data_IF_220171126074
#
_entry.id   IF_220171126074
#
_cell.length_a   1.000
_cell.length_b   1.000
_cell.length_c   1.000
_cell.angle_alpha   90.00
_cell.angle_beta   90.00
_cell.angle_gamma   90.00
#
_symmetry.space_group_name_H-M   'P 1'
#
loop_
_entity.id
_entity.type
_entity.pdbx_description
1 polymer ?
#
# COMPACT_ATOMS: atom_id res chain seq x y z
N UNK A 1 31.70 22.15 -79.24
CA UNK A 1 29.98 22.27 -80.48
C UNK A 1 28.72 21.97 -79.21
N UNK A 2 28.48 22.80 -79.11
CA UNK A 2 27.27 23.23 -79.24
C UNK A 2 26.15 22.46 -79.04
N UNK A 3 25.06 22.09 -78.87
CA UNK A 3 23.70 23.53 -79.26
C UNK A 3 23.12 23.30 -77.87
N UNK A 4 22.05 24.38 -77.28
CA UNK A 4 21.16 25.63 -76.93
C UNK A 4 20.12 24.14 -77.87
N UNK A 5 18.72 24.70 -76.60
CA UNK A 5 17.50 25.33 -76.87
C UNK A 5 16.71 24.73 -75.25
N UNK A 6 16.96 26.16 -75.08
CA UNK A 6 15.13 26.70 -75.26
C UNK A 6 13.94 26.29 -74.67
N UNK A 7 13.73 26.52 -73.90
CA UNK A 7 12.04 27.64 -73.13
C UNK A 7 11.06 26.54 -73.41
N UNK A 8 10.31 26.23 -72.19
CA UNK A 8 8.63 27.35 -72.54
C UNK A 8 8.20 27.30 -71.44
N UNK A 9 7.66 28.38 -70.93
CA UNK A 9 7.12 28.89 -69.15
C UNK A 9 5.52 27.94 -69.82
N UNK A 10 4.69 27.75 -69.19
CA UNK A 10 3.48 27.86 -68.45
C UNK A 10 2.97 27.91 -67.42
N UNK A 11 2.50 29.11 -66.92
CA UNK A 11 1.80 29.40 -65.83
C UNK A 11 0.64 28.63 -66.17
N UNK A 12 0.13 27.94 -64.51
CA UNK A 12 -0.86 27.66 -64.61
C UNK A 12 -1.39 28.23 -63.13
N UNK A 13 -2.28 28.98 -62.48
CA UNK A 13 -2.54 29.35 -61.30
C UNK A 13 -3.95 28.83 -60.89
N UNK A 14 -4.02 27.90 -60.24
CA UNK A 14 -4.65 27.05 -59.72
C UNK A 14 -5.07 27.84 -58.02
N UNK A 15 -5.64 28.52 -57.95
CA UNK A 15 -6.66 29.03 -56.47
C UNK A 15 -7.17 27.70 -55.87
N UNK A 16 -6.75 27.16 -54.53
CA UNK A 16 -7.53 25.80 -54.32
C UNK A 16 -7.79 26.01 -52.85
N UNK A 17 -9.04 26.94 -52.35
CA UNK A 17 -9.44 27.49 -51.31
C UNK A 17 -9.37 25.72 -50.38
N UNK A 18 -7.78 26.07 -49.06
CA UNK A 18 -7.87 25.14 -47.99
C UNK A 18 -8.70 25.38 -47.19
N UNK A 19 -9.74 24.43 -46.68
CA UNK A 19 -10.21 24.25 -46.35
C UNK A 19 -8.92 23.84 -44.96
N UNK A 20 -9.23 24.96 -43.65
CA UNK A 20 -8.26 24.68 -42.34
C UNK A 20 -9.52 23.97 -41.37
N UNK A 21 -9.14 22.49 -41.58
CA UNK A 21 -9.54 21.70 -40.86
C UNK A 21 -8.93 21.87 -39.05
N UNK A 22 -9.07 22.80 -38.25
CA UNK A 22 -8.44 22.64 -37.12
C UNK A 22 -9.31 21.32 -36.24
N UNK A 23 -8.55 20.70 -36.20
CA UNK A 23 -8.54 19.16 -35.36
C UNK A 23 -8.01 20.04 -33.75
N UNK A 24 -9.31 20.14 -33.14
CA UNK A 24 -9.60 20.66 -31.58
C UNK A 24 -9.14 18.58 -31.07
N UNK A 25 -7.72 18.99 -30.77
CA UNK A 25 -7.17 17.45 -30.21
C UNK A 25 -7.51 17.78 -28.74
N UNK A 26 -8.76 17.04 -27.90
CA UNK A 26 -9.10 16.84 -27.05
C UNK A 26 -7.52 16.36 -26.38
N UNK A 27 -7.05 17.27 -25.31
CA UNK A 27 -6.02 16.24 -24.03
C UNK A 27 -7.08 14.98 -23.78
N UNK A 28 -6.60 13.62 -24.22
CA UNK A 28 -7.09 12.27 -23.78
C UNK A 28 -6.31 12.66 -21.99
N UNK A 29 -7.23 12.97 -21.32
CA UNK A 29 -7.03 12.91 -19.90
C UNK A 29 -6.86 11.78 -19.25
N UNK A 30 -5.41 11.03 -19.49
CA UNK A 30 -4.56 10.38 -19.16
C UNK A 30 -5.23 9.91 -17.55
N UNK A 31 -6.59 8.74 -17.73
CA UNK A 31 -6.75 8.47 -16.64
C UNK A 31 -5.66 7.86 -15.62
N UNK A 32 -5.22 9.02 -14.58
CA UNK A 32 -4.25 8.15 -13.73
C UNK A 32 -4.76 6.73 -12.90
N UNK A 33 -4.78 5.70 -13.66
CA UNK A 33 -4.56 4.65 -12.96
C UNK A 33 -3.70 4.46 -12.12
N UNK A 34 -4.02 5.17 -10.97
CA UNK A 34 -2.94 5.13 -9.99
C UNK A 34 -2.82 3.98 -9.76
N UNK A 35 -1.67 3.19 -10.13
CA UNK A 35 -0.82 2.27 -9.78
C UNK A 35 -0.99 2.05 -8.16
N UNK A 36 -1.27 1.57 -7.37
CA UNK A 36 -1.60 1.41 -6.01
C UNK A 36 -0.23 0.56 -5.64
N UNK A 37 0.95 1.07 -6.03
CA UNK A 37 2.37 0.29 -5.63
C UNK A 37 1.61 -0.54 -4.06
N UNK A 38 2.05 -2.11 -4.54
CA UNK A 38 2.08 -2.83 -3.18
C UNK A 38 3.01 -2.31 -2.15
N UNK A 39 3.10 -2.10 -1.02
CA UNK A 39 3.48 -1.23 -0.15
C UNK A 39 5.12 -2.30 0.08
N UNK A 40 6.41 -2.19 0.42
CA UNK A 40 6.98 -3.10 0.25
C UNK A 40 7.20 -4.17 1.57
N UNK A 41 6.34 -3.68 2.23
CA UNK A 41 5.89 -4.33 4.08
C UNK A 41 4.38 -4.05 3.63
N UNK A 42 4.14 -5.18 3.83
CA UNK A 42 2.36 -4.85 4.20
C UNK A 42 1.82 -5.95 5.36
N UNK A 43 0.53 -4.99 5.80
CA UNK A 43 -0.18 -5.83 6.73
C UNK A 43 -1.26 -6.97 6.04
N UNK A 44 -0.86 -8.54 6.07
CA UNK A 44 -1.37 -8.89 4.88
C UNK A 44 -2.77 -9.95 5.68
N UNK A 45 -2.67 -10.13 7.04
CA UNK A 45 -3.66 -10.57 7.72
C UNK A 45 -3.64 -9.64 9.29
N UNK A 46 -5.14 -10.14 9.72
CA UNK A 46 -5.61 -9.77 11.02
C UNK A 46 -5.99 -10.80 11.56
N UNK A 47 -6.04 -11.36 12.76
CA UNK A 47 -6.94 -12.05 13.79
C UNK A 47 -6.83 -11.01 14.93
N UNK A 48 -8.17 -10.51 15.17
CA UNK A 48 -7.92 -9.66 16.37
C UNK A 48 -9.02 -10.49 17.33
N UNK A 49 -10.51 -11.14 16.95
CA UNK A 49 -11.23 -11.72 17.33
C UNK A 49 -10.38 -13.34 17.75
N UNK A 50 -10.07 -13.60 18.94
CA UNK A 50 -9.47 -14.75 19.20
C UNK A 50 -10.05 -15.99 19.10
N UNK A 51 -9.90 -17.38 18.55
CA UNK A 51 -10.40 -18.20 18.50
C UNK A 51 -11.47 -18.59 20.07
N UNK A 52 -12.60 -19.15 20.06
CA UNK A 52 -12.75 -19.47 21.43
C UNK A 52 -13.72 -18.15 22.57
N UNK A 53 -13.72 -18.49 23.58
CA UNK A 53 -13.81 -17.34 24.77
C UNK A 53 -12.78 -16.52 24.88
N UNK A 54 -12.87 -15.36 25.03
CA UNK A 54 -12.32 -14.26 25.01
C UNK A 54 -11.85 -14.44 27.04
N UNK A 55 -10.96 -14.99 27.31
CA UNK A 55 -10.95 -15.53 29.13
C UNK A 55 -9.78 -14.50 29.42
N UNK A 56 -9.24 -13.81 28.87
CA UNK A 56 -8.27 -13.19 29.15
C UNK A 56 -7.11 -14.15 29.11
N UNK A 57 -6.57 -15.08 29.17
CA UNK A 57 -5.67 -15.57 29.17
C UNK A 57 -4.25 -15.31 28.11
N UNK A 58 -3.16 -16.12 28.46
CA UNK A 58 -1.95 -15.66 27.82
C UNK A 58 -2.11 -16.31 26.59
N UNK A 59 -3.15 -17.38 26.28
CA UNK A 59 -3.19 -18.32 25.34
C UNK A 59 -4.37 -17.46 24.27
N UNK A 60 -5.63 -16.87 24.91
CA UNK A 60 -6.27 -16.27 24.08
C UNK A 60 -5.94 -14.79 23.36
N UNK A 61 -4.77 -14.45 23.50
CA UNK A 61 -4.59 -12.89 23.70
C UNK A 61 -3.63 -13.34 22.59
N UNK A 62 -2.65 -14.48 22.64
CA UNK A 62 -1.44 -15.07 21.34
C UNK A 62 -2.58 -14.84 20.63
N UNK A 63 -3.48 -15.81 20.29
CA UNK A 63 -4.83 -15.99 19.54
C UNK A 63 -4.95 -14.60 18.75
N UNK A 64 -4.66 -13.85 18.81
CA UNK A 64 -5.08 -12.34 18.74
C UNK A 64 -3.14 -11.62 18.36
N UNK A 65 -3.27 -11.45 16.55
CA UNK A 65 -2.00 -11.49 15.85
C UNK A 65 -2.45 -10.14 14.67
N UNK A 66 -1.34 -9.86 14.38
CA UNK A 66 -1.36 -9.01 13.03
C UNK A 66 -0.02 -9.64 12.43
N UNK A 67 -0.21 -10.10 10.95
CA UNK A 67 0.83 -10.30 9.80
C UNK A 67 1.21 -9.75 9.06
N UNK A 68 2.66 -9.64 9.34
CA UNK A 68 3.25 -8.56 8.51
C UNK A 68 4.14 -9.13 7.43
N UNK A 69 4.18 -8.45 6.02
CA UNK A 69 4.37 -9.75 4.80
C UNK A 69 5.65 -8.38 4.50
N UNK A 70 6.96 -9.11 3.52
CA UNK A 70 8.28 -8.52 2.85
C UNK A 70 7.59 -8.75 1.56
N UNK A 71 6.63 -8.17 0.55
CA UNK A 71 6.70 -7.86 -0.28
C UNK A 71 7.51 -8.06 -1.63
N UNK A 72 8.36 -7.67 -0.85
CA UNK A 72 9.75 -7.59 -1.81
C UNK A 72 10.83 -9.05 -2.12
N UNK A 73 12.11 -9.02 -2.60
CA UNK A 73 12.99 -10.24 -2.61
C UNK A 73 13.88 -9.95 -1.81
N UNK A 74 14.06 -8.76 -1.00
CA UNK A 74 15.05 -8.29 -0.20
C UNK A 74 15.01 -7.75 1.01
N UNK A 75 15.58 -8.59 2.03
CA UNK A 75 15.28 -8.48 3.43
C UNK A 75 15.25 -7.03 3.67
N UNK A 76 14.08 -6.34 4.77
CA UNK A 76 13.71 -5.48 4.99
C UNK A 76 14.52 -5.43 6.75
N UNK A 77 14.95 -4.49 7.33
CA UNK A 77 14.90 -4.03 8.59
C UNK A 77 14.04 -2.90 8.90
N UNK A 78 13.36 -3.84 10.36
CA UNK A 78 12.10 -3.44 10.79
C UNK A 78 12.39 -2.20 11.92
N UNK A 79 13.62 -2.21 12.32
CA UNK A 79 14.03 -1.37 13.44
C UNK A 79 13.68 -0.10 13.54
N UNK A 80 12.91 0.05 14.89
CA UNK A 80 12.40 1.53 15.01
C UNK A 80 10.77 1.61 14.28
N UNK A 81 10.39 0.47 13.73
CA UNK A 81 9.30 0.53 13.11
C UNK A 81 7.92 0.23 13.80
N UNK A 82 6.80 0.52 14.14
CA UNK A 82 5.46 0.38 14.44
C UNK A 82 4.69 0.18 14.20
N UNK A 83 3.94 -0.83 15.10
CA UNK A 83 2.49 -1.33 14.89
C UNK A 83 1.89 -0.62 15.85
N UNK A 84 0.46 0.29 15.69
CA UNK A 84 -0.75 1.05 16.39
C UNK A 84 -1.92 0.48 16.21
N UNK A 85 -2.72 0.73 17.18
CA UNK A 85 -4.09 0.54 16.63
C UNK A 85 -4.63 2.04 16.88
N UNK A 86 -5.98 2.12 16.66
CA UNK A 86 -6.93 3.00 16.79
C UNK A 86 -6.63 4.12 18.16
N UNK A 87 -6.76 2.47 19.28
CA UNK A 87 -6.06 4.10 20.71
C UNK A 87 -5.22 4.07 20.89
N UNK A 88 -4.39 4.07 19.61
CA UNK A 88 -2.60 4.17 19.89
C UNK A 88 -1.69 3.82 21.07
N UNK A 89 -2.46 2.22 21.20
CA UNK A 89 -1.47 1.47 21.72
C UNK A 89 -0.29 0.73 20.13
N UNK A 90 0.62 0.99 20.54
CA UNK A 90 1.53 0.61 20.22
C UNK A 90 2.89 -0.36 20.15
N UNK A 91 3.08 -1.23 19.47
CA UNK A 91 4.45 -2.19 19.05
C UNK A 91 5.57 -1.32 18.86
N UNK A 92 7.11 -1.40 19.26
CA UNK A 92 8.09 -1.12 18.22
C UNK A 92 8.56 -2.34 18.13
N UNK A 93 8.95 -2.35 16.79
CA UNK A 93 10.08 -3.70 16.16
C UNK A 93 11.36 -2.80 16.24
N UNK A 94 12.08 -4.18 17.53
CA UNK A 94 13.42 -3.93 18.08
C UNK A 94 14.87 -4.31 16.82
N UNK A 95 15.19 -5.61 16.70
CA UNK A 95 16.22 -6.16 15.74
C UNK A 95 15.47 -7.15 15.17
N UNK A 96 14.86 -6.94 14.31
CA UNK A 96 14.02 -7.53 13.17
C UNK A 96 14.07 -7.51 12.09
N UNK A 97 14.99 -8.52 11.09
CA UNK A 97 15.43 -8.45 9.64
C UNK A 97 13.88 -9.71 9.31
N UNK A 98 13.40 -8.74 7.90
CA UNK A 98 11.94 -9.69 7.97
C UNK A 98 12.74 -10.15 5.93
N UNK A 99 13.32 -11.48 5.88
CA UNK A 99 13.51 -11.68 4.54
C UNK A 99 12.80 -11.74 3.64
N UNK A 100 13.12 -11.51 2.25
CA UNK A 100 12.68 -11.51 1.20
C UNK A 100 11.17 -12.54 1.24
N UNK A 101 10.16 -11.97 0.53
CA UNK A 101 8.74 -13.00 0.64
C UNK A 101 8.43 -13.65 2.03
N UNK A 102 9.08 -13.22 2.83
CA UNK A 102 8.34 -13.73 4.42
C UNK A 102 7.78 -12.69 5.07
N UNK A 103 7.24 -13.57 6.16
CA UNK A 103 6.10 -13.41 7.05
C UNK A 103 6.59 -13.40 8.91
N UNK A 104 5.68 -12.39 9.08
CA UNK A 104 6.21 -12.32 10.50
C UNK A 104 4.65 -11.79 11.47
N UNK A 105 3.83 -12.73 12.34
CA UNK A 105 3.38 -12.74 13.33
C UNK A 105 3.47 -12.02 14.13
N UNK A 106 2.52 -10.94 14.96
CA UNK A 106 2.92 -9.78 15.98
C UNK A 106 1.85 -10.61 16.77
N UNK A 107 2.29 -10.64 17.58
CA UNK A 107 1.12 -11.63 18.73
C UNK A 107 0.93 -10.95 20.21
N UNK A 108 -0.13 -10.56 20.90
CA UNK A 108 -0.77 -10.07 21.70
C UNK A 108 -0.25 -10.14 23.08
N UNK A 109 -0.10 -11.09 23.48
CA UNK A 109 0.51 -11.64 24.34
C UNK A 109 1.67 -11.90 24.91
N UNK A 110 2.60 -12.16 26.03
CA UNK A 110 3.40 -13.12 26.06
C UNK A 110 4.29 -14.13 25.68
N UNK A 111 5.47 -13.88 25.07
CA UNK A 111 6.23 -15.43 24.66
C UNK A 111 7.52 -14.74 24.16
N UNK A 112 8.27 -15.76 23.47
CA UNK A 112 9.54 -15.48 22.82
C UNK A 112 9.24 -15.49 21.40
N UNK A 113 10.33 -14.36 21.17
CA UNK A 113 10.66 -13.66 19.56
C UNK A 113 10.98 -15.09 18.95
N UNK A 114 10.36 -15.35 17.65
CA UNK A 114 11.51 -15.88 16.94
C UNK A 114 11.71 -15.25 15.08
N UNK A 115 11.99 -16.10 14.04
CA UNK A 115 11.56 -15.01 12.93
C UNK A 115 10.38 -15.41 12.46
N UNK A 116 9.37 -16.20 13.09
CA UNK A 116 7.97 -15.91 12.56
C UNK A 116 7.16 -15.18 13.61
N UNK A 117 7.49 -15.03 14.77
CA UNK A 117 6.15 -14.94 15.67
C UNK A 117 7.54 -13.89 16.50
N UNK A 118 6.59 -12.86 16.50
CA UNK A 118 6.98 -11.87 17.63
C UNK A 118 5.85 -11.66 18.88
N UNK A 119 6.23 -11.03 19.67
CA UNK A 119 4.91 -10.94 20.93
C UNK A 119 5.40 -9.50 21.70
N UNK A 120 4.27 -8.73 21.71
CA UNK A 120 4.07 -7.40 22.45
C UNK A 120 4.11 -7.68 23.97
N UNK A 121 4.25 -8.37 24.45
CA UNK A 121 4.10 -8.57 26.32
C UNK A 121 2.96 -8.26 26.79
N UNK A 122 2.14 -8.12 25.85
CA UNK A 122 0.55 -7.20 26.97
C UNK A 122 -0.16 -7.76 28.07
N UNK A 123 -0.85 -7.64 28.50
CA UNK A 123 -1.66 -8.26 29.39
C UNK A 123 -2.96 -8.00 28.85
N UNK A 124 -3.39 -7.91 28.26
CA UNK A 124 -4.76 -7.30 27.64
C UNK A 124 -4.78 -7.53 26.45
N UNK A 125 -6.24 -7.26 25.74
CA UNK A 125 -6.13 -7.63 24.40
C UNK A 125 -5.85 -5.80 24.13
N UNK A 126 -5.33 -6.24 22.32
CA UNK A 126 -4.75 -4.56 21.40
C UNK A 126 -5.94 -4.46 20.47
N UNK A 127 -6.22 -5.11 19.65
CA UNK A 127 -7.48 -5.12 18.80
C UNK A 127 -9.03 -5.65 19.18
N UNK A 128 -9.33 -4.40 18.80
CA UNK A 128 -10.81 -4.24 18.91
C UNK A 128 -11.75 -5.69 17.99
N UNK A 129 -12.18 -6.53 18.27
CA UNK A 129 -12.85 -7.41 17.58
C UNK A 129 -13.79 -7.04 16.51
N UNK A 130 -14.96 -6.22 17.22
CA UNK A 130 -16.10 -5.24 16.27
C UNK A 130 -15.11 -4.11 15.02
N UNK A 131 -14.38 -3.43 15.79
CA UNK A 131 -13.90 -2.30 14.42
C UNK A 131 -12.80 -1.76 15.33
N UNK A 132 -11.41 -1.71 14.50
CA UNK A 132 -10.21 -1.29 14.31
C UNK A 132 -9.37 -0.86 13.20
N UNK A 133 -8.29 -0.38 13.53
CA UNK A 133 -7.63 -0.31 12.39
C UNK A 133 -5.90 -0.22 12.55
N UNK A 134 -5.27 -1.34 12.00
CA UNK A 134 -4.04 -1.86 12.11
C UNK A 134 -2.86 -0.68 11.48
N UNK A 135 -2.18 0.53 11.89
CA UNK A 135 -1.10 0.99 11.00
C UNK A 135 0.11 0.54 11.32
N UNK A 136 0.96 0.33 10.24
CA UNK A 136 2.48 -0.20 10.00
C UNK A 136 3.33 1.20 9.54
N UNK A 137 3.98 1.94 10.11
CA UNK A 137 4.76 2.90 9.91
C UNK A 137 6.26 2.66 10.62
N UNK A 138 6.93 3.14 9.39
CA UNK A 138 8.50 3.14 8.99
C UNK A 138 9.12 3.63 10.35
N UNK A 139 10.67 4.02 10.69
CA UNK A 139 11.31 4.27 11.73
C UNK A 139 11.29 6.06 11.42
N UNK A 140 10.84 7.11 10.12
CA UNK A 140 10.88 7.78 9.94
C UNK A 140 9.31 8.42 9.96
N UNK A 141 8.49 7.49 10.76
CA UNK A 141 7.05 7.91 11.04
C UNK A 141 5.99 7.61 9.84
N UNK A 142 6.75 7.54 8.83
CA UNK A 142 5.76 7.55 7.98
C UNK A 142 5.19 6.12 7.59
N UNK A 143 3.99 6.20 7.22
CA UNK A 143 2.84 5.37 7.15
C UNK A 143 3.07 4.27 6.26
N UNK A 144 3.65 2.78 6.16
CA UNK A 144 3.56 2.39 4.83
C UNK A 144 2.47 1.46 4.61
N UNK A 145 1.68 1.03 5.62
CA UNK A 145 0.23 0.61 5.26
C UNK A 145 -0.69 0.40 6.07
N UNK A 146 -1.87 0.05 5.84
CA UNK A 146 -3.19 0.15 7.14
C UNK A 146 -3.86 -0.56 6.50
N UNK A 147 -4.45 -1.28 7.97
CA UNK A 147 -5.99 -2.11 7.33
C UNK A 147 -6.45 -1.87 8.54
N UNK A 148 -8.14 -1.83 7.88
CA UNK A 148 -8.63 -1.84 8.92
C UNK A 148 -10.35 -2.92 8.97
N UNK A 149 -10.81 -3.34 10.15
CA UNK A 149 -12.21 -4.33 9.70
C UNK A 149 -13.02 -3.72 10.65
N UNK A 150 -14.09 -4.47 10.37
CA UNK A 150 -15.46 -3.96 10.93
C UNK A 150 -16.22 -2.78 10.36
N UNK A 151 -17.49 -2.73 10.62
CA UNK A 151 -18.45 -1.71 10.10
C UNK A 151 -17.83 -0.55 10.19
N UNK A 152 -17.20 0.37 9.21
CA UNK A 152 -17.22 1.84 9.85
C UNK A 152 -18.40 2.62 9.21
N UNK A 153 -18.48 3.18 10.22
CA UNK A 153 -20.20 3.61 10.40
C UNK A 153 -20.56 4.68 9.08
N UNK A 154 -21.42 4.15 8.04
CA UNK A 154 -21.41 5.46 7.31
C UNK A 154 -22.16 6.74 8.00
N UNK A 155 -21.74 7.45 7.89
CA UNK A 155 -22.39 8.95 8.47
C UNK A 155 -23.15 9.44 7.27
N UNK A 156 -24.62 8.80 7.24
CA UNK A 156 -25.35 9.39 6.35
C UNK A 156 -25.54 11.21 6.69
N UNK A 157 -25.27 12.12 6.17
CA UNK A 157 -25.41 13.77 6.36
C UNK A 157 -26.75 13.53 5.72
N UNK A 158 -27.72 13.70 6.66
CA UNK A 158 -29.15 14.20 5.67
C UNK A 158 -28.62 16.05 6.11
#
# INVERSE_FOLDING_TARGET
MSASSTARRIAATAVTAGAVISTVALPAAAADHGHHRQPQVAISAVQADSPGRDDNSNRSRNAEWVKITNTTRHSVNLKGWTLRNRDGQTYRFRNVWLAGRSSVKVHTGVGHDTRADLYQDRRHYVWDNHADKAVLRNDHNRTVDAKSWGRGGHHHNH
#
